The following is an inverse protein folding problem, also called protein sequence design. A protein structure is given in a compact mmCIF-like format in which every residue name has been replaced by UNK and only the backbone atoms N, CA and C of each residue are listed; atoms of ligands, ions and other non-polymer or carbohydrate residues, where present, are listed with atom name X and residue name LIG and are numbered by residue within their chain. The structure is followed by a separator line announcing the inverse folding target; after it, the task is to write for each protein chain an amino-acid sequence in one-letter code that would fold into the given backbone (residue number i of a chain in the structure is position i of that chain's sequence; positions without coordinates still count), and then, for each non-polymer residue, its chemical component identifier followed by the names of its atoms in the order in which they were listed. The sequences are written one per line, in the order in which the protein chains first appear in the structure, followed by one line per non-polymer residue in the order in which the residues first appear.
data_IF_743085567716
#
_entry.id   IF_743085567716
#
_cell.length_a   1.000
_cell.length_b   1.000
_cell.length_c   1.000
_cell.angle_alpha   90.00
_cell.angle_beta   90.00
_cell.angle_gamma   90.00
#
_symmetry.space_group_name_H-M   'P 1'
#
loop_
_entity.id
_entity.type
_entity.pdbx_description
1 polymer ?
#
# COMPACT_ATOMS: atom_id res chain seq x y z
N UNK A 1 -2.30 -5.93 20.18
CA UNK A 1 -2.07 -4.24 19.01
C UNK A 1 -3.17 -4.89 17.60
N UNK A 2 -3.74 -4.05 17.13
CA UNK A 2 -4.61 -4.46 16.01
C UNK A 2 -4.02 -2.65 15.07
N UNK A 3 -3.80 -3.13 13.94
CA UNK A 3 -3.23 -2.34 13.28
C UNK A 3 -3.96 -3.05 11.37
N UNK A 4 -4.91 -2.15 11.23
CA UNK A 4 -5.49 -2.35 9.84
C UNK A 4 -4.91 -1.16 8.53
N UNK A 5 -4.52 -1.88 7.81
CA UNK A 5 -4.68 -0.82 6.25
C UNK A 5 -5.49 -0.41 6.36
N UNK A 6 -5.53 1.42 5.72
CA UNK A 6 -6.43 2.03 5.56
C UNK A 6 -6.41 1.87 4.11
N UNK A 7 -7.88 1.21 3.36
CA UNK A 7 -8.18 1.35 2.05
C UNK A 7 -8.65 2.77 1.98
N UNK A 8 -8.56 3.28 0.86
CA UNK A 8 -9.84 4.16 0.06
C UNK A 8 -10.99 3.74 0.09
N UNK A 9 -11.77 4.45 0.21
CA UNK A 9 -13.46 4.58 -0.05
C UNK A 9 -13.48 3.94 -1.26
N UNK A 10 -14.15 2.92 -1.40
CA UNK A 10 -14.63 2.21 -2.76
C UNK A 10 -14.89 3.23 -4.18
N UNK A 11 -16.04 4.16 -3.03
CA UNK A 11 -16.39 5.05 -3.92
C UNK A 11 -15.44 6.23 -4.62
N UNK A 12 -14.48 6.68 -3.79
CA UNK A 12 -13.24 7.56 -4.51
C UNK A 12 -12.89 6.73 -5.75
N UNK A 13 -12.62 5.04 -5.41
CA UNK A 13 -12.12 4.37 -7.00
C UNK A 13 -12.60 4.68 -8.04
N UNK A 14 -14.18 4.53 -7.28
CA UNK A 14 -14.95 4.55 -8.47
C UNK A 14 -15.04 5.73 -9.21
N UNK A 15 -14.87 6.69 -8.63
CA UNK A 15 -15.02 8.09 -8.91
C UNK A 15 -13.44 8.24 -9.92
N UNK A 16 -12.53 8.13 -9.50
CA UNK A 16 -10.90 8.04 -10.17
C UNK A 16 -11.90 7.31 -11.47
N UNK A 17 -12.51 5.88 -11.51
CA UNK A 17 -12.17 5.18 -12.48
C UNK A 17 -13.62 5.45 -13.28
N UNK A 18 -14.38 6.52 -12.98
CA UNK A 18 -15.38 7.46 -13.94
C UNK A 18 -14.35 8.05 -14.95
N UNK A 19 -13.96 9.06 -14.10
CA UNK A 19 -12.73 10.32 -14.30
C UNK A 19 -11.93 9.79 -15.68
N UNK A 20 -10.93 8.71 -15.69
CA UNK A 20 -10.50 7.77 -16.74
C UNK A 20 -11.34 7.39 -17.78
N UNK A 21 -12.03 6.85 -17.65
CA UNK A 21 -13.36 6.24 -19.00
C UNK A 21 -13.76 7.59 -19.52
N UNK A 22 -14.35 8.39 -19.04
CA UNK A 22 -14.58 9.52 -19.66
C UNK A 22 -13.34 10.09 -20.17
N UNK A 23 -12.09 10.39 -19.73
CA UNK A 23 -10.74 11.07 -20.22
C UNK A 23 -10.90 10.16 -21.63
N UNK A 24 -10.82 8.83 -21.73
CA UNK A 24 -10.25 7.94 -22.85
C UNK A 24 -11.69 8.13 -23.86
N UNK A 25 -12.69 8.17 -23.61
CA UNK A 25 -13.84 8.51 -24.33
C UNK A 25 -13.53 9.73 -25.24
N UNK A 26 -13.07 10.92 -24.38
CA UNK A 26 -12.99 12.08 -25.29
C UNK A 26 -11.38 11.81 -26.23
N UNK A 27 -10.89 11.15 -26.12
CA UNK A 27 -9.46 10.83 -26.68
C UNK A 27 -9.45 10.36 -27.70
N UNK A 28 -10.31 9.00 -27.48
CA UNK A 28 -10.78 8.15 -28.47
C UNK A 28 -12.20 9.29 -29.98
N UNK A 29 -12.90 9.88 -29.28
CA UNK A 29 -13.39 10.86 -30.29
C UNK A 29 -12.00 11.17 -30.62
N UNK A 30 -11.14 12.27 -30.02
CA UNK A 30 -10.38 13.39 -30.65
C UNK A 30 -9.57 12.95 -31.82
N UNK A 31 -9.39 11.38 -31.44
CA UNK A 31 -8.10 10.59 -32.19
C UNK A 31 -9.12 9.78 -33.57
N UNK A 32 -9.94 10.00 -33.85
CA UNK A 32 -11.13 9.46 -35.15
C UNK A 32 -11.43 7.85 -34.75
N UNK A 33 -11.20 7.44 -33.61
CA UNK A 33 -11.86 5.83 -33.31
C UNK A 33 -10.37 4.93 -33.77
N UNK A 34 -8.84 5.72 -33.85
CA UNK A 34 -7.82 4.57 -34.17
C UNK A 34 -7.81 3.53 -33.51
N UNK A 35 -7.54 2.39 -34.49
CA UNK A 35 -7.68 1.17 -33.88
C UNK A 35 -6.23 0.75 -32.63
N UNK A 36 -5.18 1.70 -33.04
CA UNK A 36 -3.93 1.77 -32.31
C UNK A 36 -4.03 2.23 -30.67
N UNK A 37 -5.08 3.00 -31.01
CA UNK A 37 -5.85 4.57 -29.54
C UNK A 37 -6.28 3.09 -28.56
N UNK A 38 -7.42 2.77 -29.14
CA UNK A 38 -8.08 1.42 -28.53
C UNK A 38 -7.47 0.75 -27.80
N UNK A 39 -6.34 0.04 -28.16
CA UNK A 39 -5.66 -1.19 -28.03
C UNK A 39 -4.74 -0.72 -26.74
N UNK A 40 -4.26 0.82 -26.89
CA UNK A 40 -3.58 1.43 -25.84
C UNK A 40 -4.32 1.61 -24.72
N UNK A 41 -5.93 1.88 -24.50
CA UNK A 41 -6.76 2.30 -23.59
C UNK A 41 -7.12 0.91 -23.01
N UNK A 42 -7.17 -0.11 -23.70
CA UNK A 42 -7.72 -1.65 -23.37
C UNK A 42 -6.18 -1.42 -22.43
N UNK A 43 -4.96 -1.78 -22.64
CA UNK A 43 -3.76 -2.01 -22.40
C UNK A 43 -3.53 -0.95 -20.53
N UNK A 44 -3.74 0.49 -21.21
CA UNK A 44 -3.62 0.93 -19.71
C UNK A 44 -4.84 0.73 -18.78
N UNK A 45 -6.38 0.41 -18.68
CA UNK A 45 -7.41 -0.28 -17.92
C UNK A 45 -6.91 -1.52 -17.27
N UNK A 46 -6.61 -2.65 -17.94
CA UNK A 46 -5.76 -3.74 -17.50
C UNK A 46 -4.93 -3.64 -16.42
N UNK A 47 -3.74 -2.71 -16.77
CA UNK A 47 -3.15 -2.04 -15.65
C UNK A 47 -3.22 -1.67 -14.41
N UNK A 48 -4.54 -0.64 -14.71
CA UNK A 48 -4.90 0.07 -13.75
C UNK A 48 -5.75 -1.13 -13.01
N UNK A 49 -6.29 -1.92 -13.39
CA UNK A 49 -7.02 -3.12 -12.85
C UNK A 49 -6.17 -4.14 -11.55
N UNK A 50 -5.06 -4.50 -12.52
CA UNK A 50 -4.21 -5.08 -11.67
C UNK A 50 -3.90 -4.10 -10.72
N UNK A 51 -2.90 -3.11 -10.88
CA UNK A 51 -2.45 -2.16 -9.55
C UNK A 51 -3.58 -2.23 -8.83
N UNK A 52 -5.23 -1.68 -8.94
CA UNK A 52 -6.23 -1.58 -8.29
C UNK A 52 -6.43 -2.94 -7.47
N UNK A 53 -6.27 -3.77 -7.88
CA UNK A 53 -6.19 -5.43 -7.17
C UNK A 53 -5.41 -5.52 -6.35
N UNK A 54 -3.92 -5.49 -6.70
CA UNK A 54 -2.70 -5.63 -6.03
C UNK A 54 -3.48 -5.07 -4.65
N UNK A 55 -3.25 -3.53 -4.59
CA UNK A 55 -3.38 -2.51 -3.81
C UNK A 55 -4.55 -2.85 -2.40
N UNK A 56 -6.11 -3.02 -3.12
CA UNK A 56 -6.75 -3.74 -2.33
C UNK A 56 -6.57 -4.97 -2.05
N UNK A 57 -5.68 -5.88 -2.47
CA UNK A 57 -5.67 -6.92 -1.42
C UNK A 57 -4.18 -6.87 -0.78
N UNK A 58 -3.17 -5.86 -0.84
CA UNK A 58 -2.63 -5.21 0.31
C UNK A 58 -2.74 -4.58 1.57
N UNK A 59 -3.77 -3.75 1.30
CA UNK A 59 -4.64 -2.45 2.25
C UNK A 59 -5.96 -3.05 3.17
N UNK A 60 -6.05 -4.46 2.47
CA UNK A 60 -7.85 -5.14 3.15
C UNK A 60 -7.11 -5.75 4.28
N UNK A 61 -5.73 -6.12 4.46
CA UNK A 61 -5.63 -6.87 5.44
C UNK A 61 -5.35 -6.16 6.93
N UNK A 62 -5.29 -7.00 8.12
CA UNK A 62 -5.55 -6.83 9.61
C UNK A 62 -4.05 -7.34 9.63
N UNK A 63 -3.06 -6.88 10.58
CA UNK A 63 -2.44 -7.29 11.16
C UNK A 63 -2.44 -6.95 12.78
N UNK A 64 -2.23 -8.18 13.16
CA UNK A 64 -2.50 -8.41 14.73
C UNK A 64 -0.94 -8.45 15.31
N UNK A 65 -0.41 -7.64 16.66
CA UNK A 65 0.41 -7.90 17.28
C UNK A 65 0.33 -8.59 18.32
N UNK A 66 1.01 -9.36 19.01
CA UNK A 66 1.12 -9.95 19.86
C UNK A 66 1.95 -9.98 21.28
N UNK A 67 2.27 -10.90 21.89
CA UNK A 67 3.23 -11.25 22.89
C UNK A 67 4.28 -12.23 22.17
N UNK A 68 3.61 -12.94 21.28
CA UNK A 68 4.05 -14.06 20.77
C UNK A 68 4.55 -14.04 19.40
N UNK A 69 3.96 -12.93 18.75
CA UNK A 69 4.48 -12.83 17.46
C UNK A 69 3.22 -11.70 16.36
N UNK A 70 3.67 -11.82 15.41
CA UNK A 70 2.57 -11.46 14.04
C UNK A 70 1.78 -12.24 13.43
N UNK A 71 0.60 -11.51 13.59
CA UNK A 71 -0.75 -12.54 12.20
C UNK A 71 -1.56 -11.79 11.52
N UNK A 72 -0.79 -12.18 10.24
CA UNK A 72 -1.53 -11.41 9.19
C UNK A 72 -3.01 -11.80 9.03
N UNK A 73 -3.92 -11.13 8.94
CA UNK A 73 -5.13 -11.65 9.06
C UNK A 73 -5.39 -10.86 7.26
N UNK A 74 -6.33 -11.58 6.32
CA UNK A 74 -6.87 -11.01 5.31
C UNK A 74 -7.58 -11.48 4.38
N UNK A 75 -8.47 -11.37 3.58
CA UNK A 75 -9.46 -11.98 2.88
C UNK A 75 -9.07 -13.03 2.19
N UNK A 76 -7.80 -13.96 2.24
CA UNK A 76 -7.32 -15.30 1.72
C UNK A 76 -7.13 -16.19 3.31
N UNK A 77 -7.41 -15.65 4.59
CA UNK A 77 -6.80 -16.70 5.35
C UNK A 77 -5.81 -15.39 6.70
N UNK A 78 -5.83 -16.78 7.12
CA UNK A 78 -5.09 -15.72 8.19
C UNK A 78 -3.96 -16.51 8.38
N UNK A 79 -2.54 -15.99 9.16
CA UNK A 79 -1.29 -16.53 8.56
C UNK A 79 -0.31 -16.08 10.12
N UNK A 80 -0.11 -16.69 10.72
CA UNK A 80 0.71 -16.33 12.18
C UNK A 80 2.06 -17.04 12.10
N UNK A 81 3.34 -15.81 12.66
CA UNK A 81 4.31 -16.09 12.85
C UNK A 81 4.85 -15.41 13.62
N UNK A 82 5.65 -16.46 14.96
CA UNK A 82 6.28 -16.19 16.04
C UNK A 82 7.28 -15.09 15.71
N UNK A 83 7.59 -14.37 16.88
CA UNK A 83 8.90 -12.92 16.58
C UNK A 83 10.44 -13.24 16.07
N UNK A 84 10.60 -14.67 16.06
CA UNK A 84 11.80 -15.58 15.78
C UNK A 84 11.69 -15.68 14.44
N UNK A 85 10.35 -16.19 13.37
CA UNK A 85 10.63 -16.41 12.32
C UNK A 85 10.17 -14.58 11.62
N UNK A 86 9.91 -13.76 12.31
CA UNK A 86 9.70 -12.12 11.56
C UNK A 86 10.92 -11.11 11.61
N UNK A 87 11.32 -11.33 10.35
CA UNK A 87 12.56 -10.13 9.75
C UNK A 87 12.29 -8.84 10.12
N UNK A 88 12.73 -8.10 11.01
CA UNK A 88 12.21 -6.60 11.58
C UNK A 88 13.44 -5.82 11.21
N UNK A 89 12.97 -4.94 10.08
CA UNK A 89 13.95 -3.76 9.78
C UNK A 89 13.25 -2.08 9.92
N UNK A 90 14.09 -1.57 10.54
CA UNK A 90 13.41 -0.09 10.54
C UNK A 90 14.10 0.70 10.04
N UNK A 91 12.96 1.32 9.06
CA UNK A 91 13.49 2.30 7.68
C UNK A 91 12.78 4.15 8.08
N UNK A 92 13.82 4.92 7.61
CA UNK A 92 13.54 6.45 7.51
C UNK A 92 12.63 6.91 5.95
N UNK A 93 12.89 6.03 5.26
CA UNK A 93 11.87 6.38 3.85
C UNK A 93 10.78 5.47 3.43
N UNK A 94 9.56 6.11 3.13
CA UNK A 94 8.75 5.74 3.12
C UNK A 94 8.15 5.85 1.87
N UNK A 95 8.21 5.69 0.47
CA UNK A 95 8.06 5.92 -0.85
C UNK A 95 6.74 5.63 -1.33
N UNK A 96 5.89 6.66 -1.73
CA UNK A 96 4.24 6.34 -2.56
C UNK A 96 4.66 6.14 -3.95
N UNK A 97 4.49 5.66 -4.67
CA UNK A 97 4.18 4.85 -6.32
C UNK A 97 3.83 6.21 -7.17
N UNK A 98 3.37 7.30 -6.73
CA UNK A 98 2.80 8.15 -7.28
C UNK A 98 3.75 9.47 -7.48
N UNK A 99 4.54 9.67 -8.55
CA UNK A 99 5.59 10.59 -8.25
C UNK A 99 6.46 10.82 -7.23
N UNK A 100 7.85 11.15 -7.92
CA UNK A 100 9.11 11.72 -7.36
C UNK A 100 8.89 12.18 -5.83
N UNK A 101 7.61 12.47 -5.14
CA UNK A 101 7.57 13.50 -3.66
C UNK A 101 7.47 11.75 -2.64
N UNK A 102 9.06 11.76 -2.00
CA UNK A 102 9.11 10.42 -0.87
C UNK A 102 8.35 11.69 -0.08
N UNK A 103 7.65 11.00 0.45
CA UNK A 103 6.84 11.15 1.73
C UNK A 103 7.81 10.65 3.00
N UNK A 104 9.16 11.58 3.17
CA UNK A 104 9.79 11.27 4.66
C UNK A 104 8.67 10.90 5.50
N UNK A 105 9.28 9.27 6.05
CA UNK A 105 8.54 8.86 6.93
C UNK A 105 9.29 7.50 8.13
N UNK A 106 9.45 7.20 8.95
CA UNK A 106 10.18 6.50 9.95
C UNK A 106 9.24 5.38 9.88
N UNK A 107 9.76 3.89 9.69
CA UNK A 107 9.02 3.10 9.87
C UNK A 107 9.35 1.89 10.26
N UNK A 108 8.81 0.78 10.08
CA UNK A 108 8.97 -0.81 10.13
C UNK A 108 8.93 -1.76 8.99
N UNK A 109 9.53 -2.26 8.80
CA UNK A 109 9.38 -3.46 8.07
C UNK A 109 9.09 -4.72 8.84
N UNK A 110 8.14 -5.64 8.75
CA UNK A 110 7.90 -6.62 9.32
C UNK A 110 7.32 -7.88 8.23
N UNK A 111 8.44 -8.86 8.05
CA UNK A 111 8.29 -10.08 7.00
C UNK A 111 8.47 -10.88 7.79
N UNK A 112 7.76 -11.92 6.82
CA UNK A 112 8.05 -13.79 6.83
C UNK A 112 9.48 -13.97 6.38
N UNK A 113 10.26 -13.32 5.64
CA UNK A 113 10.77 -13.74 4.54
C UNK A 113 12.11 -12.41 4.46
N UNK A 114 13.36 -13.21 4.41
CA UNK A 114 14.89 -12.26 4.33
C UNK A 114 14.37 -10.92 3.80
N UNK A 115 14.53 -9.89 4.55
CA UNK A 115 14.22 -8.46 3.60
C UNK A 115 15.83 -8.33 2.92
N UNK A 116 15.57 -8.30 1.36
CA UNK A 116 17.09 -7.83 1.13
C UNK A 116 16.76 -6.36 1.01
N UNK A 117 17.62 -5.65 1.39
CA UNK A 117 17.83 -3.90 0.89
C UNK A 117 17.10 -3.59 -0.24
N UNK A 118 16.31 -2.89 0.13
CA UNK A 118 15.36 -2.07 -0.85
C UNK A 118 16.04 -1.06 -1.77
N UNK A 119 17.54 -0.89 -1.92
CA UNK A 119 18.23 0.01 -2.96
C UNK A 119 17.37 1.03 -3.27
N UNK A 120 16.59 0.63 -4.69
CA UNK A 120 15.56 2.03 -5.12
C UNK A 120 14.01 2.18 -5.25
N UNK A 121 13.55 0.82 -3.99
CA UNK A 121 12.35 0.96 -3.99
C UNK A 121 11.82 1.47 -2.32
N UNK A 122 10.79 2.23 -2.24
CA UNK A 122 10.52 2.24 -0.99
C UNK A 122 10.03 1.36 -0.22
N UNK A 123 10.05 1.04 1.26
CA UNK A 123 9.48 -0.09 2.17
C UNK A 123 7.98 -0.43 1.67
N UNK A 124 7.06 0.70 2.06
CA UNK A 124 5.42 0.13 1.01
C UNK A 124 5.34 -0.63 -0.08
N UNK A 125 6.43 0.08 -0.62
CA UNK A 125 6.36 -0.53 -2.31
C UNK A 125 6.98 -1.64 -2.58
N UNK A 126 8.32 -2.21 -1.82
CA UNK A 126 9.07 -3.26 -1.61
C UNK A 126 7.66 -4.44 -0.79
N UNK A 127 7.17 -3.86 0.48
CA UNK A 127 6.28 -4.86 0.66
C UNK A 127 4.66 -5.41 -0.07
N UNK A 128 4.87 -4.27 -0.71
CA UNK A 128 3.50 -4.34 -1.30
C UNK A 128 3.87 -5.59 -3.08
N UNK A 129 4.93 -5.49 -3.72
CA UNK A 129 5.05 -6.03 -4.59
C UNK A 129 6.08 -7.81 -5.09
N UNK A 130 7.05 -7.35 -3.72
CA UNK A 130 7.95 -8.37 -3.77
C UNK A 130 7.20 -9.68 -2.63
N UNK A 131 6.35 -9.38 -1.61
CA UNK A 131 6.31 -10.07 -0.66
C UNK A 131 4.83 -9.62 0.09
N UNK A 132 3.75 -9.65 -0.92
CA UNK A 132 2.36 -9.18 -0.49
C UNK A 132 1.16 -10.08 -0.32
N UNK A 133 2.12 -11.09 0.57
CA UNK A 133 1.53 -12.24 1.75
C UNK A 133 1.80 -12.49 2.99
N UNK A 134 3.20 -12.31 3.08
CA UNK A 134 4.12 -11.49 4.33
C UNK A 134 4.69 -10.98 4.69
N UNK A 135 4.48 -9.69 4.36
CA UNK A 135 5.37 -8.74 4.53
C UNK A 135 4.68 -6.90 4.79
N UNK A 136 4.91 -6.67 5.77
CA UNK A 136 4.19 -5.14 5.61
C UNK A 136 5.16 -4.18 5.76
N UNK A 137 4.67 -2.98 5.50
CA UNK A 137 5.47 -2.05 6.54
C UNK A 137 4.41 -0.81 6.99
N UNK A 138 4.87 -0.48 8.08
CA UNK A 138 4.05 -0.04 9.26
C UNK A 138 5.15 1.36 9.38
N UNK A 139 3.99 2.39 9.56
CA UNK A 139 4.63 3.57 9.41
C UNK A 139 4.61 4.00 10.46
N UNK A 140 5.40 4.81 11.12
CA UNK A 140 5.09 5.45 12.85
C UNK A 140 4.24 6.55 12.25
N UNK A 141 3.39 6.88 13.01
CA UNK A 141 2.16 8.20 13.12
C UNK A 141 3.08 9.18 13.58
N UNK A 142 3.03 10.46 12.31
CA UNK A 142 3.08 11.82 12.19
C UNK A 142 2.84 13.07 12.48
N UNK A 143 2.84 14.03 12.79
CA UNK A 143 2.16 15.24 12.84
C UNK A 143 1.77 15.36 11.23
N UNK A 144 1.84 15.42 10.72
CA UNK A 144 1.86 15.43 9.15
C UNK A 144 0.94 14.41 8.32
N UNK A 145 1.46 12.79 9.22
CA UNK A 145 0.47 12.29 8.54
C UNK A 145 -1.43 12.18 9.49
N UNK A 146 -1.92 13.25 10.44
CA UNK A 146 -2.43 13.11 10.62
C UNK A 146 -3.44 14.64 9.93
N UNK A 147 -2.20 15.59 8.94
CA UNK A 147 -2.69 16.81 8.30
C UNK A 147 -3.19 15.75 6.89
N UNK A 148 -2.50 15.17 6.54
CA UNK A 148 -2.95 14.64 5.32
C UNK A 148 -4.57 13.77 5.42
N UNK A 149 -4.25 13.08 6.53
CA UNK A 149 -5.76 12.09 7.00
C UNK A 149 -6.91 13.37 7.08
N UNK A 150 -6.42 14.62 7.72
CA UNK A 150 -7.21 15.48 7.56
C UNK A 150 -8.02 16.14 6.24
N UNK A 151 -6.91 16.45 5.17
CA UNK A 151 -6.65 17.39 4.14
C UNK A 151 -6.81 16.72 2.78
N UNK A 152 -6.48 15.33 3.12
CA UNK A 152 -6.18 14.70 1.80
C UNK A 152 -6.46 13.07 2.04
N UNK A 153 -7.71 12.90 2.44
CA UNK A 153 -7.86 11.30 3.12
C UNK A 153 -7.82 10.48 1.91
N UNK A 154 -8.34 11.14 0.77
CA UNK A 154 -8.31 10.33 -0.37
C UNK A 154 -7.09 9.67 -1.12
N UNK A 155 -5.64 10.27 -0.63
CA UNK A 155 -4.22 10.08 -1.02
C UNK A 155 -3.56 9.25 -0.09
N UNK A 156 -4.20 9.24 1.40
CA UNK A 156 -4.00 8.74 2.23
C UNK A 156 -4.09 7.06 1.79
N UNK A 157 -2.94 6.28 1.90
CA UNK A 157 -2.55 4.95 2.32
C UNK A 157 -1.95 4.49 2.93
N UNK A 158 -2.12 3.04 3.80
CA UNK A 158 -0.82 2.46 4.62
C UNK A 158 -1.30 2.28 6.04
N UNK A 159 -0.35 1.22 6.29
CA UNK A 159 -0.59 1.35 7.85
C UNK A 159 0.23 1.79 8.78
N UNK A 160 -0.51 2.30 9.51
CA UNK A 160 0.05 3.90 10.82
C UNK A 160 -0.09 3.08 12.42
N UNK A 161 0.40 3.24 12.68
CA UNK A 161 0.74 2.81 14.67
C UNK A 161 1.42 4.11 14.81
N UNK A 162 1.46 4.33 16.51
CA UNK A 162 1.99 5.29 17.14
C UNK A 162 3.59 4.05 17.30
N UNK A 163 4.72 4.69 17.96
CA UNK A 163 5.94 4.41 17.17
C UNK A 163 6.41 3.84 18.64
N UNK A 164 5.82 4.17 19.88
CA UNK A 164 6.11 3.66 21.35
C UNK A 164 5.51 2.22 21.34
N UNK A 165 4.55 2.61 20.45
CA UNK A 165 3.41 1.26 20.79
C UNK A 165 3.88 -0.22 20.29
N UNK A 166 4.79 0.19 19.03
CA UNK A 166 5.26 -0.63 18.18
C UNK A 166 5.93 -0.97 18.78
N UNK A 167 7.19 -0.10 19.05
CA UNK A 167 8.62 -0.72 19.46
C UNK A 167 8.26 -1.46 21.07
N UNK A 168 7.30 -1.33 21.58
CA UNK A 168 6.95 -1.96 22.61
C UNK A 168 7.10 -3.47 22.76
N UNK A 169 6.26 -3.87 21.24
CA UNK A 169 6.26 -5.45 20.70
C UNK A 169 7.51 -5.75 20.38
N UNK A 170 8.63 -5.25 19.74
CA UNK A 170 9.62 -5.38 19.63
C UNK A 170 10.69 -5.45 20.31
N UNK A 171 10.82 -5.39 21.71
CA UNK A 171 11.64 -5.54 22.55
C UNK A 171 11.59 -7.14 22.79
#
# INVERSE_FOLDING_TARGET
MEVSGEVNDLRQQLVFAIFAVIAQVFLLFALSWNVVVIIVCIILDILLLLVGLVDWLYFSRKIILDAYGCTFVSSRGTKKFTWEEIHIQHTENSSFLFGDSEIPGEGVILSAKPISKPVHIGAMTYCRFTHPGTSVFIRFSSPFDRLIRTSAKFLYRGFVAEKDEILSFLR
#
